data_IF_180251754773
#
_entry.id   IF_180251754773
#
_cell.length_a   1.000
_cell.length_b   1.000
_cell.length_c   1.000
_cell.angle_alpha   90.00
_cell.angle_beta   90.00
_cell.angle_gamma   90.00
#
_symmetry.space_group_name_H-M   'P 1'
#
loop_
_entity.id
_entity.type
_entity.pdbx_description
1 polymer ?
#
# COMPACT_ATOMS: atom_id res chain seq x y z
N UNK A 1 -15.90 -24.54 -7.42
CA UNK A 1 -15.48 -23.69 -8.21
C UNK A 1 -14.40 -22.83 -7.40
N UNK A 2 -13.83 -23.44 -6.89
CA UNK A 2 -12.78 -22.35 -6.15
C UNK A 2 -12.89 -21.01 -6.60
N UNK A 3 -13.40 -19.75 -6.35
CA UNK A 3 -13.41 -18.37 -6.50
C UNK A 3 -12.09 -18.03 -6.84
N UNK A 4 -10.99 -17.85 -7.62
CA UNK A 4 -10.05 -16.88 -7.49
C UNK A 4 -10.18 -15.89 -6.53
N UNK A 5 -9.14 -16.03 -5.68
CA UNK A 5 -9.62 -14.98 -4.34
C UNK A 5 -9.79 -13.68 -5.38
N UNK A 6 -9.92 -12.64 -4.70
CA UNK A 6 -10.19 -10.85 -5.36
C UNK A 6 -8.53 -10.33 -5.06
N UNK A 7 -8.20 -10.21 -6.59
CA UNK A 7 -7.08 -9.61 -6.30
C UNK A 7 -6.93 -7.99 -5.76
N UNK A 8 -6.71 -7.62 -4.63
CA UNK A 8 -6.63 -6.59 -3.97
C UNK A 8 -5.27 -5.44 -4.33
N UNK A 9 -5.52 -4.37 -5.04
CA UNK A 9 -4.64 -3.45 -5.32
C UNK A 9 -3.93 -2.84 -3.96
N UNK A 10 -2.81 -2.89 -4.18
CA UNK A 10 -1.89 -2.47 -2.53
C UNK A 10 -1.80 -0.43 -2.99
N UNK A 11 -1.33 0.01 -2.01
CA UNK A 11 -1.05 1.12 -1.94
C UNK A 11 -0.02 2.03 -0.79
N UNK A 12 0.95 2.66 -0.45
CA UNK A 12 1.60 3.11 0.61
C UNK A 12 2.84 3.75 0.61
N UNK A 13 3.48 3.99 1.87
CA UNK A 13 4.35 5.28 1.71
C UNK A 13 5.58 4.70 2.10
N UNK A 14 6.23 3.25 1.76
CA UNK A 14 7.02 2.80 2.38
C UNK A 14 7.10 2.06 3.34
N UNK A 15 6.64 2.70 4.65
CA UNK A 15 6.50 2.65 6.36
C UNK A 15 5.30 1.97 6.70
N UNK A 16 4.02 1.93 5.51
CA UNK A 16 2.40 1.44 5.53
C UNK A 16 2.18 0.67 4.33
N UNK A 17 1.19 0.49 4.35
CA UNK A 17 0.54 -0.31 3.27
C UNK A 17 -1.26 -0.25 3.08
N UNK A 18 -1.58 0.19 2.56
CA UNK A 18 -3.61 -0.26 2.33
C UNK A 18 -3.86 -1.58 1.50
N UNK A 19 -4.60 -1.86 1.75
CA UNK A 19 -5.20 -3.04 0.52
C UNK A 19 -6.62 -2.35 -0.13
N UNK A 20 -6.87 -2.34 -1.18
CA UNK A 20 -7.92 -1.75 -1.68
C UNK A 20 -8.70 -2.94 -3.11
N UNK A 21 -9.89 -3.30 -2.23
CA UNK A 21 -10.66 -3.86 -3.29
C UNK A 21 -10.91 -3.19 -4.72
N UNK A 22 -11.86 -4.22 -5.59
CA UNK A 22 -12.01 -3.18 -7.17
C UNK A 22 -13.24 -2.59 -7.08
N UNK A 23 -13.74 -2.56 -6.09
CA UNK A 23 -15.02 -1.59 -5.82
C UNK A 23 -14.47 -0.73 -4.88
N UNK A 24 -13.14 -0.42 -4.81
CA UNK A 24 -12.89 0.52 -3.87
C UNK A 24 -12.67 0.61 -2.69
N UNK A 25 -13.14 -0.59 -2.19
CA UNK A 25 -13.68 -0.88 -0.45
C UNK A 25 -11.76 -1.32 0.36
N UNK A 26 -11.58 -0.03 1.18
CA UNK A 26 -10.54 -0.65 2.04
C UNK A 26 -10.89 -1.39 2.88
N UNK A 27 -10.14 -2.60 2.85
CA UNK A 27 -10.11 -4.02 3.62
C UNK A 27 -9.07 -3.94 4.57
N UNK A 28 -7.78 -3.52 4.42
CA UNK A 28 -6.72 -3.72 4.95
C UNK A 28 -6.15 -2.09 5.19
N UNK A 29 -5.21 -1.90 6.64
CA UNK A 29 -4.54 -0.57 6.48
C UNK A 29 -3.71 -0.87 7.74
N UNK A 30 -2.29 -0.51 7.26
CA UNK A 30 -1.30 -0.44 8.53
C UNK A 30 -0.45 0.50 7.87
N UNK A 31 -0.09 1.50 9.06
CA UNK A 31 -0.08 2.86 9.27
C UNK A 31 1.63 2.89 9.17
N UNK A 32 2.04 1.27 10.01
CA UNK A 32 3.76 1.70 10.02
C UNK A 32 4.22 -0.21 10.21
N UNK A 33 5.12 -0.32 9.70
CA UNK A 33 5.38 -1.89 9.68
C UNK A 33 5.20 -2.37 11.06
N UNK A 34 5.05 -3.28 11.71
CA UNK A 34 4.76 -4.10 12.35
C UNK A 34 3.78 -3.59 13.70
N UNK A 35 3.08 -2.73 12.92
CA UNK A 35 1.57 -2.34 13.71
C UNK A 35 0.65 -3.53 13.69
N UNK A 36 -0.20 -3.61 15.14
CA UNK A 36 -1.23 -4.38 15.08
C UNK A 36 -2.24 -4.29 13.38
N UNK A 37 -2.65 -4.91 12.76
CA UNK A 37 -3.73 -4.77 12.05
C UNK A 37 -4.97 -4.70 12.59
N UNK A 38 -5.80 -3.61 12.04
CA UNK A 38 -7.12 -3.47 12.39
C UNK A 38 -8.02 -5.15 12.04
N UNK A 39 -7.92 -5.65 12.53
CA UNK A 39 -8.89 -7.04 12.45
C UNK A 39 -11.12 -6.37 12.73
N UNK A 40 -11.44 -6.80 11.68
CA UNK A 40 -12.73 -6.46 11.63
C UNK A 40 -13.46 -7.24 10.85
N UNK A 41 -15.10 -7.77 11.12
CA UNK A 41 -15.71 -8.29 10.23
C UNK A 41 -16.39 -7.38 9.16
N UNK A 42 -15.46 -6.08 8.97
CA UNK A 42 -16.17 -4.76 8.06
C UNK A 42 -14.95 -4.29 7.32
N UNK A 43 -15.21 -4.01 6.84
CA UNK A 43 -14.30 -3.09 5.84
C UNK A 43 -14.03 -2.20 6.29
N UNK A 44 -12.37 -1.58 6.46
CA UNK A 44 -12.51 -0.28 7.02
C UNK A 44 -13.02 1.26 6.72
N UNK A 45 -13.12 1.33 5.10
CA UNK A 45 -13.62 2.46 4.75
C UNK A 45 -14.20 2.14 3.61
N UNK A 46 -15.45 2.36 2.93
CA UNK A 46 -16.33 1.75 2.22
C UNK A 46 -16.91 3.02 1.37
N UNK A 47 -17.29 2.92 0.22
CA UNK A 47 -18.60 3.74 -0.29
C UNK A 47 -19.58 3.07 -0.98
N UNK A 48 -20.55 3.69 -0.41
CA UNK A 48 -22.25 3.62 -1.49
C UNK A 48 -22.37 4.73 -1.93
N UNK A 49 -22.53 3.74 -3.30
CA UNK A 49 -23.66 5.19 -4.52
C UNK A 49 -25.06 4.73 -4.90
N UNK A 50 -25.63 5.10 -5.17
CA UNK A 50 -27.30 4.63 -5.10
C UNK A 50 -27.45 4.15 -6.52
N UNK A 51 -28.25 3.09 -6.58
CA UNK A 51 -28.35 1.97 -7.86
C UNK A 51 -27.24 2.34 -8.76
N UNK A 52 -27.04 1.14 -9.54
CA UNK A 52 -26.27 0.63 -10.26
C UNK A 52 -24.91 1.44 -10.79
N UNK A 53 -23.78 0.86 -10.32
CA UNK A 53 -22.48 1.18 -10.48
C UNK A 53 -21.48 0.61 -11.59
N UNK A 54 -20.70 1.02 -12.40
CA UNK A 54 -19.41 0.12 -12.85
C UNK A 54 -18.40 0.95 -12.44
N UNK A 55 -17.40 0.00 -12.15
CA UNK A 55 -15.85 0.52 -11.43
C UNK A 55 -15.10 -0.18 -12.68
N UNK A 56 -13.90 0.82 -12.72
CA UNK A 56 -12.84 0.35 -12.98
C UNK A 56 -11.47 0.91 -12.14
N UNK A 57 -10.27 0.07 -12.55
CA UNK A 57 -9.26 0.78 -11.12
C UNK A 57 -7.89 0.12 -12.26
N UNK A 58 -7.39 1.40 -11.92
CA UNK A 58 -5.69 1.80 -13.13
C UNK A 58 -4.75 1.76 -11.83
N UNK A 59 -3.43 2.09 -11.91
CA UNK A 59 -2.79 2.78 -11.02
C UNK A 59 -2.20 3.74 -12.03
N UNK A 60 -1.82 5.27 -11.55
CA UNK A 60 -1.79 6.00 -12.29
C UNK A 60 -0.20 5.52 -13.08
N UNK A 61 0.19 5.75 -13.82
CA UNK A 61 1.49 4.99 -14.40
C UNK A 61 2.77 5.47 -14.20
N UNK A 62 3.63 4.64 -13.98
CA UNK A 62 4.65 5.40 -12.97
C UNK A 62 5.00 5.50 -11.40
N UNK A 63 3.43 5.12 -10.98
CA UNK A 63 3.69 5.50 -9.58
C UNK A 63 3.03 4.38 -8.94
N UNK A 64 2.97 4.52 -7.33
CA UNK A 64 1.59 3.78 -6.65
C UNK A 64 0.59 4.07 -6.30
N UNK A 65 0.01 5.53 -6.80
CA UNK A 65 -1.10 5.86 -6.73
C UNK A 65 -2.50 4.91 -7.52
N UNK A 66 -3.62 4.81 -6.63
CA UNK A 66 -4.05 3.79 -7.54
C UNK A 66 -5.58 5.24 -7.82
N UNK A 67 -6.10 4.71 -8.97
CA UNK A 67 -7.22 5.47 -9.53
C UNK A 67 -8.45 4.34 -10.10
N UNK A 68 -9.56 5.08 -9.10
CA UNK A 68 -11.13 4.00 -9.48
C UNK A 68 -11.83 5.01 -9.89
N UNK A 69 -12.12 4.44 -11.31
CA UNK A 69 -13.15 5.44 -12.08
C UNK A 69 -14.30 4.46 -11.45
N UNK A 70 -15.81 5.18 -11.19
CA UNK A 70 -17.24 4.82 -11.21
C UNK A 70 -18.08 5.88 -11.98
N UNK A 71 -18.66 5.25 -12.96
CA UNK A 71 -19.96 5.75 -13.39
C UNK A 71 -21.17 5.08 -12.76
N UNK A 72 -21.75 5.95 -12.64
CA UNK A 72 -23.25 5.52 -11.72
C UNK A 72 -24.71 6.66 -12.25
N UNK A 73 -25.44 5.76 -13.11
CA UNK A 73 -26.14 6.77 -14.06
C UNK A 73 -25.32 7.56 -15.16
N UNK A 74 -26.05 8.92 -14.91
CA UNK A 74 -25.35 10.01 -16.09
C UNK A 74 -24.17 10.75 -15.26
N UNK A 75 -23.82 10.13 -14.37
CA UNK A 75 -22.17 11.02 -13.27
C UNK A 75 -21.27 9.59 -13.24
N UNK A 76 -20.49 10.74 -13.35
CA UNK A 76 -18.99 9.87 -12.87
C UNK A 76 -17.95 10.28 -11.73
N UNK A 77 -17.53 9.27 -10.89
CA UNK A 77 -16.72 10.02 -9.84
C UNK A 77 -15.14 9.36 -10.04
N UNK A 78 -14.33 9.96 -9.81
CA UNK A 78 -12.60 9.46 -9.75
C UNK A 78 -12.41 9.26 -8.03
N UNK A 79 -11.85 8.74 -7.74
CA UNK A 79 -11.30 8.10 -6.50
C UNK A 79 -9.62 8.07 -6.46
N UNK A 80 -8.94 9.00 -6.13
CA UNK A 80 -7.54 8.88 -6.28
C UNK A 80 -7.10 8.21 -4.33
N UNK A 81 -6.31 7.38 -4.52
CA UNK A 81 -6.19 6.47 -3.38
C UNK A 81 -4.45 6.33 -3.17
N UNK A 82 -4.04 7.35 -2.07
CA UNK A 82 -2.34 6.73 -1.98
C UNK A 82 -2.27 7.23 -0.19
N UNK A 83 -1.13 6.63 0.10
CA UNK A 83 -0.57 6.90 0.99
C UNK A 83 1.00 8.04 0.81
N UNK A 84 0.72 9.06 1.33
CA UNK A 84 1.63 10.63 1.45
C UNK A 84 3.19 10.25 1.58
N UNK A 85 3.77 10.79 0.88
CA UNK A 85 5.24 10.02 0.36
C UNK A 85 5.92 11.51 -0.48
N UNK A 86 6.74 12.09 0.38
CA UNK A 86 7.64 13.37 0.17
C UNK A 86 9.18 12.49 -0.38
N UNK A 87 9.99 13.37 -1.45
CA UNK A 87 11.34 13.04 -0.92
C UNK A 87 11.79 14.43 0.14
N UNK A 88 12.85 13.71 0.61
CA UNK A 88 12.95 13.91 2.33
C UNK A 88 14.46 15.46 1.45
N UNK A 89 14.50 16.48 2.38
CA UNK A 89 15.47 17.48 2.43
C UNK A 89 16.84 16.63 2.31
N UNK A 90 17.91 17.49 1.32
CA UNK A 90 19.16 17.30 1.23
C UNK A 90 19.92 16.59 2.63
N UNK A 91 20.59 15.97 2.42
CA UNK A 91 20.78 15.10 4.01
C UNK A 91 20.30 14.22 5.15
N UNK A 92 18.82 14.10 4.32
CA UNK A 92 17.65 13.46 5.81
C UNK A 92 17.05 12.22 4.52
N UNK A 93 17.88 11.27 3.87
CA UNK A 93 17.55 9.82 3.73
C UNK A 93 16.81 10.19 1.90
N UNK A 94 16.31 9.08 1.58
CA UNK A 94 15.79 8.72 0.29
C UNK A 94 14.19 9.30 0.57
N UNK A 95 13.52 9.70 1.73
CA UNK A 95 12.10 9.24 1.36
C UNK A 95 11.51 9.66 2.65
N UNK A 96 10.27 10.93 3.43
CA UNK A 96 9.94 11.07 3.98
C UNK A 96 8.02 10.68 4.22
N UNK A 97 7.86 9.67 5.31
CA UNK A 97 6.76 9.11 4.67
C UNK A 97 5.96 9.20 6.22
N UNK A 98 4.57 9.72 5.45
CA UNK A 98 3.56 10.73 6.72
C UNK A 98 2.70 9.64 7.21
N UNK A 99 2.33 8.55 6.92
CA UNK A 99 2.04 7.43 7.92
C UNK A 99 0.44 7.76 7.97
N UNK A 100 -0.05 7.90 6.91
CA UNK A 100 -1.67 8.21 6.68
C UNK A 100 -2.05 7.50 5.46
N UNK A 101 -3.17 6.98 5.39
CA UNK A 101 -3.97 6.76 4.05
C UNK A 101 -4.85 7.81 3.76
N UNK A 102 -4.68 8.57 2.54
CA UNK A 102 -5.62 9.49 2.05
C UNK A 102 -6.48 9.01 0.78
N UNK A 103 -7.72 9.57 0.37
CA UNK A 103 -8.58 9.74 -0.51
C UNK A 103 -8.89 10.43 -0.89
N UNK A 104 -8.61 10.98 -2.27
CA UNK A 104 -9.89 12.09 -2.84
C UNK A 104 -10.99 11.57 -3.65
N UNK A 105 -12.04 12.21 -3.25
CA UNK A 105 -13.05 11.62 -4.17
C UNK A 105 -13.83 12.91 -5.08
N UNK A 106 -13.52 12.80 -6.46
CA UNK A 106 -14.05 14.15 -7.16
C UNK A 106 -15.38 13.67 -8.35
N UNK A 107 -15.70 14.31 -8.56
CA UNK A 107 -17.20 14.10 -9.77
C UNK A 107 -16.63 14.92 -10.58
N UNK A 108 -16.13 14.02 -11.73
CA UNK A 108 -15.61 14.23 -12.79
C UNK A 108 -16.98 14.80 -14.02
N UNK A 109 -17.71 14.11 -14.13
CA UNK A 109 -19.01 14.51 -14.91
C UNK A 109 -20.69 14.38 -13.79
N UNK A 110 -21.72 14.91 -14.11
CA UNK A 110 -22.53 14.71 -14.09
C UNK A 110 -22.96 15.28 -12.62
N UNK A 111 -23.89 14.33 -11.83
CA UNK A 111 -23.82 14.63 -10.23
C UNK A 111 -24.23 13.26 -9.92
N UNK A 112 -23.72 12.89 -8.79
CA UNK A 112 -23.75 11.36 -7.73
C UNK A 112 -23.44 11.60 -6.38
N UNK A 113 -24.78 11.14 -6.45
CA UNK A 113 -25.02 11.13 -4.80
C UNK A 113 -23.97 10.02 -3.84
N UNK A 114 -23.45 10.00 -2.84
CA UNK A 114 -22.67 8.90 -1.97
C UNK A 114 -22.34 9.15 -0.32
N UNK A 115 -22.49 8.11 0.29
CA UNK A 115 -22.23 7.39 1.31
C UNK A 115 -20.98 7.32 1.61
N UNK A 116 -20.13 7.67 2.24
CA UNK A 116 -19.12 6.77 2.83
C UNK A 116 -18.99 6.33 4.10
N UNK A 117 -18.84 5.28 4.68
CA UNK A 117 -18.86 4.40 6.27
C UNK A 117 -17.12 4.33 6.31
N UNK A 118 -17.06 4.63 7.51
CA UNK A 118 -15.64 4.11 8.08
C UNK A 118 -15.88 3.26 9.49
N UNK A 119 -15.46 1.82 9.58
CA UNK A 119 -15.47 1.02 10.69
C UNK A 119 -14.27 2.01 11.59
N UNK A 120 -14.84 2.02 12.76
CA UNK A 120 -13.83 2.70 14.00
C UNK A 120 -13.11 1.56 14.54
N UNK A 121 -12.04 2.10 14.16
CA UNK A 121 -11.14 1.19 14.95
C UNK A 121 -9.82 1.77 15.83
N UNK A 122 -9.22 0.62 16.71
CA UNK A 122 -8.84 1.08 17.97
C UNK A 122 -7.30 1.60 16.98
N UNK A 123 -6.54 3.20 17.30
CA UNK A 123 -5.19 2.94 16.67
C UNK A 123 -5.78 3.77 15.46
N UNK A 124 -6.50 3.80 14.79
CA UNK A 124 -6.51 4.87 13.57
C UNK A 124 -7.97 5.93 14.00
N UNK A 125 -7.47 7.13 13.77
CA UNK A 125 -8.21 8.31 13.98
C UNK A 125 -8.62 8.62 11.78
N UNK A 126 -10.12 8.76 12.02
CA UNK A 126 -10.66 9.03 10.70
C UNK A 126 -10.88 10.83 10.66
N UNK A 127 -10.90 11.46 9.45
CA UNK A 127 -10.96 12.62 9.30
C UNK A 127 -11.73 12.94 8.01
N UNK A 128 -12.63 13.52 7.66
CA UNK A 128 -12.92 14.12 6.46
C UNK A 128 -13.01 15.61 6.06
N UNK A 129 -13.04 16.31 4.85
CA UNK A 129 -13.09 17.34 4.41
C UNK A 129 -14.95 18.14 4.37
N UNK A 130 -15.81 16.67 4.90
CA UNK A 130 -16.74 17.34 4.98
C UNK A 130 -17.36 17.08 6.40
N UNK A 131 -18.47 17.56 7.12
CA UNK A 131 -19.04 17.19 8.23
C UNK A 131 -18.88 15.66 8.53
N UNK A 132 -19.01 15.02 9.82
CA UNK A 132 -19.06 13.56 9.54
C UNK A 132 -19.85 13.34 11.19
N UNK A 133 -21.32 12.38 10.58
CA UNK A 133 -21.69 12.05 11.30
C UNK A 133 -20.70 10.90 12.33
N UNK A 134 -20.84 10.07 13.50
CA UNK A 134 -20.84 9.14 14.27
C UNK A 134 -21.54 8.60 15.05
N UNK A 135 -21.65 7.27 14.98
CA UNK A 135 -22.77 6.82 15.53
C UNK A 135 -22.49 5.31 16.03
N UNK A 136 -22.52 5.28 17.10
CA UNK A 136 -21.82 3.14 17.54
C UNK A 136 -20.13 3.46 17.30
N UNK A 137 -19.85 2.51 16.55
CA UNK A 137 -18.81 2.22 16.28
C UNK A 137 -17.77 2.52 14.24
N UNK A 138 -19.11 3.29 14.14
CA UNK A 138 -19.33 3.75 12.50
C UNK A 138 -19.08 5.33 12.26
N UNK A 139 -18.41 6.10 11.56
CA UNK A 139 -18.57 7.22 11.01
C UNK A 139 -18.74 7.27 9.36
N UNK A 140 -19.77 8.51 9.65
CA UNK A 140 -19.90 8.18 8.45
C UNK A 140 -20.26 9.73 7.59
N UNK A 141 -20.37 9.85 6.58
CA UNK A 141 -19.93 11.34 5.92
C UNK A 141 -21.48 10.83 4.34
N UNK A 142 -22.19 11.89 4.47
CA UNK A 142 -23.01 11.46 2.70
C UNK A 142 -23.01 12.94 2.31
N UNK A 143 -22.98 12.99 0.85
CA UNK A 143 -22.64 14.03 0.18
C UNK A 143 -23.30 13.42 -1.52
N UNK A 144 -23.80 15.14 -1.96
CA UNK A 144 -23.90 14.70 -3.27
C UNK A 144 -22.38 15.99 -3.84
N UNK A 145 -22.27 15.37 -5.19
CA UNK A 145 -21.27 15.41 -5.53
C UNK A 145 -21.60 16.14 -7.19
N UNK A 146 -21.54 17.53 -7.75
CA UNK A 146 -21.40 17.69 -8.85
C UNK A 146 -20.06 18.15 -9.83
N UNK A 147 -20.37 17.84 -10.99
CA UNK A 147 -18.42 18.26 -11.79
C UNK A 147 -17.49 19.24 -10.90
N UNK A 148 -16.44 18.99 -10.69
CA UNK A 148 -15.45 19.52 -10.29
C UNK A 148 -15.57 19.59 -8.52
N UNK A 149 -16.67 18.86 -8.02
CA UNK A 149 -16.49 19.46 -6.36
C UNK A 149 -15.80 17.76 -6.25
N UNK A 150 -15.07 18.00 -5.03
CA UNK A 150 -14.20 16.91 -4.20
C UNK A 150 -14.31 16.76 -2.95
N UNK A 151 -14.28 15.61 -2.12
CA UNK A 151 -14.07 15.28 -1.29
C UNK A 151 -13.09 14.82 -0.40
N UNK A 152 -12.07 14.88 0.48
CA UNK A 152 -10.80 14.43 1.05
C UNK A 152 -11.26 13.45 2.28
N UNK A 153 -10.41 12.38 2.44
CA UNK A 153 -10.66 11.84 3.12
C UNK A 153 -9.37 10.94 3.91
N UNK A 154 -8.90 10.69 5.38
CA UNK A 154 -7.65 10.90 5.84
C UNK A 154 -7.71 9.75 6.78
N UNK A 155 -6.86 8.35 6.68
CA UNK A 155 -7.09 7.63 8.05
C UNK A 155 -5.86 7.78 8.50
N UNK A 156 -4.98 7.85 9.88
CA UNK A 156 -3.59 8.30 10.27
C UNK A 156 -3.83 7.61 12.01
N UNK A 157 -2.65 7.70 12.37
CA UNK A 157 -2.58 7.57 13.72
C UNK A 157 -2.70 8.33 15.03
N UNK A 158 -3.05 9.26 14.23
CA UNK A 158 -3.22 10.85 15.55
C UNK A 158 -4.19 11.47 14.70
N UNK A 159 -5.38 12.33 15.91
CA UNK A 159 -6.21 12.28 15.28
C UNK A 159 -6.27 14.38 14.32
N UNK A 160 -5.38 13.93 13.03
CA UNK A 160 -5.29 15.53 12.32
C UNK A 160 -6.63 15.57 11.40
N UNK A 161 -6.94 16.96 10.89
CA UNK A 161 -7.76 17.59 9.82
C UNK A 161 -7.61 16.98 8.95
N UNK A 162 -7.68 16.66 7.92
CA UNK A 162 -7.82 16.63 6.23
C UNK A 162 -8.00 18.09 6.25
N UNK A 163 -7.94 18.56 4.97
CA UNK A 163 -8.16 19.67 4.31
C UNK A 163 -8.46 18.90 2.62
N UNK A 164 -9.12 19.71 1.53
CA UNK A 164 -9.08 19.42 -0.09
C UNK A 164 -7.46 19.94 -0.48
N UNK A 165 -7.15 21.10 0.03
CA UNK A 165 -5.62 22.10 -1.04
C UNK A 165 -4.42 20.69 -0.10
N UNK A 166 -4.63 20.23 1.01
CA UNK A 166 -3.67 19.79 2.07
C UNK A 166 -3.37 18.30 1.43
N UNK A 167 -4.70 18.10 1.00
CA UNK A 167 -4.90 16.56 0.27
C UNK A 167 -3.84 16.14 -1.14
N UNK A 168 -4.53 17.31 -1.88
CA UNK A 168 -4.00 17.95 -2.96
C UNK A 168 -2.38 17.84 -3.12
N UNK A 169 -1.85 18.70 -2.40
CA UNK A 169 -0.40 19.06 -2.14
C UNK A 169 0.23 17.40 -2.17
N UNK A 170 -0.25 16.69 -0.86
CA UNK A 170 0.35 16.04 -0.73
C UNK A 170 -0.33 14.56 -1.87
N UNK A 171 -1.00 14.45 -2.40
CA UNK A 171 -0.34 14.02 -3.78
C UNK A 171 0.28 14.13 -4.86
N UNK A 172 -0.02 15.47 -5.67
CA UNK A 172 1.23 15.97 -5.93
C UNK A 172 3.19 16.04 -5.80
N UNK A 173 3.06 15.45 -4.21
CA UNK A 173 4.37 15.22 -3.54
C UNK A 173 4.64 14.04 -3.80
N UNK A 174 3.37 12.80 -3.93
CA UNK A 174 3.56 11.66 -3.62
C UNK A 174 3.95 10.96 -5.46
N UNK A 175 2.94 11.90 -5.97
CA UNK A 175 3.11 11.59 -7.53
C UNK A 175 4.84 11.87 -8.14
N UNK A 176 5.46 12.67 -7.87
CA UNK A 176 6.49 13.64 -7.70
C UNK A 176 8.12 12.56 -7.26
N UNK A 177 7.69 11.82 -6.36
CA UNK A 177 8.15 10.87 -5.64
C UNK A 177 8.19 9.69 -6.35
N UNK A 178 6.97 9.00 -6.62
CA UNK A 178 7.25 7.97 -7.71
C UNK A 178 7.61 8.06 -9.06
N UNK A 179 7.24 9.39 -9.56
CA UNK A 179 7.68 9.32 -11.16
C UNK A 179 9.28 9.68 -11.15
N UNK A 180 9.87 10.36 -10.05
CA UNK A 180 11.30 10.38 -9.53
C UNK A 180 11.98 8.82 -9.74
N UNK A 181 11.19 8.27 -8.85
CA UNK A 181 12.06 6.91 -8.61
C UNK A 181 11.78 5.94 -10.02
N UNK A 182 10.59 5.93 -10.68
CA UNK A 182 10.28 4.75 -11.39
C UNK A 182 11.00 5.41 -12.58
N UNK A 183 11.74 6.61 -13.13
CA UNK A 183 11.88 7.83 -14.13
C UNK A 183 13.55 7.34 -14.38
N UNK A 184 13.84 5.97 -13.56
CA UNK A 184 15.42 5.81 -13.36
C UNK A 184 15.29 4.22 -14.24
N UNK A 185 14.71 4.00 -13.85
CA UNK A 185 14.01 2.83 -15.09
C UNK A 185 14.71 2.68 -16.02
N UNK A 186 15.85 1.51 -16.21
CA UNK A 186 16.59 1.38 -17.62
C UNK A 186 15.89 0.77 -18.88
N UNK A 187 15.00 0.07 -18.25
CA UNK A 187 14.55 -1.39 -19.37
C UNK A 187 13.53 -0.86 -20.30
N UNK A 188 13.54 -1.27 -21.46
CA UNK A 188 12.99 -0.57 -22.46
C UNK A 188 12.21 -1.57 -23.47
N UNK A 189 12.10 -2.71 -23.32
CA UNK A 189 11.68 -3.96 -23.63
C UNK A 189 9.70 -3.96 -24.13
N UNK A 190 9.64 -4.39 -24.69
CA UNK A 190 7.91 -4.79 -25.18
C UNK A 190 6.98 -4.91 -23.91
N UNK A 191 7.54 -5.42 -23.06
CA UNK A 191 6.83 -5.79 -21.38
C UNK A 191 7.56 -4.28 -20.21
N UNK A 192 7.85 -3.37 -20.77
CA UNK A 192 8.45 -2.35 -19.64
C UNK A 192 7.91 -1.74 -18.78
N UNK A 193 6.00 -2.10 -19.07
CA UNK A 193 4.97 -1.15 -18.18
C UNK A 193 4.67 -2.28 -17.51
N UNK A 194 4.71 -4.01 -17.60
CA UNK A 194 4.18 -4.46 -16.73
C UNK A 194 5.85 -4.79 -15.59
N UNK A 195 7.27 -4.58 -16.48
CA UNK A 195 8.24 -4.80 -15.17
C UNK A 195 8.18 -3.65 -14.17
N UNK A 196 7.99 -2.98 -14.74
CA UNK A 196 7.89 -1.35 -14.30
C UNK A 196 6.93 -1.68 -12.97
N UNK A 197 5.70 -2.40 -13.25
CA UNK A 197 4.77 -2.42 -12.50
C UNK A 197 5.18 -3.14 -11.18
N UNK A 198 5.44 -4.13 -11.39
CA UNK A 198 6.08 -5.64 -10.62
C UNK A 198 6.89 -4.42 -9.72
N UNK A 199 8.20 -3.90 -10.21
CA UNK A 199 9.05 -3.28 -9.36
C UNK A 199 8.60 -1.98 -8.65
N UNK A 200 7.65 -1.27 -8.77
CA UNK A 200 7.02 -0.64 -7.94
C UNK A 200 6.21 -1.01 -6.80
N UNK A 201 5.79 -2.44 -7.00
CA UNK A 201 4.87 -3.02 -6.22
C UNK A 201 6.03 -3.76 -5.17
N UNK A 202 7.36 -4.16 -5.43
CA UNK A 202 8.34 -4.45 -4.78
C UNK A 202 9.29 -3.64 -4.09
N UNK A 203 9.20 -2.05 -4.80
CA UNK A 203 9.81 -0.85 -3.68
C UNK A 203 8.83 -0.73 -2.52
N UNK A 204 7.48 -0.78 -2.58
CA UNK A 204 6.10 -1.02 -1.50
C UNK A 204 6.61 -1.81 -0.24
N UNK A 205 6.77 -3.02 -0.83
CA UNK A 205 7.53 -4.35 -0.07
C UNK A 205 8.77 -3.96 0.66
N UNK A 206 9.99 -2.94 0.07
CA UNK A 206 11.11 -3.29 0.65
C UNK A 206 11.12 -2.42 2.15
N UNK A 207 10.25 -1.67 2.24
CA UNK A 207 10.42 -0.81 3.28
C UNK A 207 11.27 0.77 2.99
N UNK A 208 11.38 1.02 3.93
CA UNK A 208 12.20 2.41 4.17
C UNK A 208 13.37 2.45 4.95
N UNK A 209 14.85 3.00 4.16
CA UNK A 209 16.13 2.40 4.95
C UNK A 209 16.63 1.17 4.73
N UNK A 210 16.24 0.11 4.20
CA UNK A 210 17.34 -1.00 4.36
C UNK A 210 16.43 -2.19 5.22
N UNK A 211 15.15 -1.94 5.38
CA UNK A 211 14.42 -2.64 6.68
C UNK A 211 13.99 -4.39 5.79
N UNK A 212 14.44 -4.61 4.54
CA UNK A 212 14.24 -5.18 3.90
C UNK A 212 13.25 -5.55 3.34
N UNK A 213 12.76 -6.57 2.13
CA UNK A 213 11.48 -6.76 1.61
C UNK A 213 10.67 -7.64 2.65
N UNK A 214 9.68 -7.48 2.86
CA UNK A 214 8.51 -7.83 3.39
C UNK A 214 7.41 -8.94 2.47
N UNK A 215 6.91 -9.74 3.33
CA UNK A 215 5.84 -10.31 2.56
C UNK A 215 4.32 -9.55 2.73
N UNK A 216 3.26 -10.14 2.58
CA UNK A 216 1.99 -9.88 2.37
C UNK A 216 1.28 -9.75 3.95
N UNK A 217 2.05 -10.89 4.71
CA UNK A 217 1.98 -10.70 6.30
C UNK A 217 2.90 -9.44 6.91
N UNK A 218 3.72 -8.94 6.22
CA UNK A 218 4.51 -7.96 7.09
C UNK A 218 5.73 -8.54 7.81
N UNK A 219 5.50 -9.82 7.73
CA UNK A 219 6.89 -10.26 7.72
C UNK A 219 8.26 -10.53 7.05
N UNK A 220 9.45 -10.57 7.12
CA UNK A 220 10.80 -10.56 6.32
C UNK A 220 10.58 -11.49 5.47
N UNK A 221 10.69 -11.27 4.09
CA UNK A 221 10.39 -12.39 2.95
C UNK A 221 11.46 -13.40 2.90
N UNK A 222 11.58 -14.62 2.31
CA UNK A 222 11.75 -15.54 2.18
C UNK A 222 13.37 -15.29 1.53
N UNK A 223 14.39 -15.77 1.69
CA UNK A 223 16.18 -15.54 0.40
C UNK A 223 15.47 -15.75 -0.72
N UNK A 224 14.91 -16.82 -0.93
CA UNK A 224 14.34 -16.90 -2.55
C UNK A 224 13.79 -15.75 -3.45
N UNK A 225 12.84 -14.87 -2.36
CA UNK A 225 11.74 -13.58 -2.85
C UNK A 225 12.55 -12.17 -2.65
N UNK A 226 13.25 -12.48 -1.98
CA UNK A 226 14.72 -11.74 -1.90
C UNK A 226 15.72 -11.17 -2.91
N UNK A 227 16.77 -13.17 -3.88
CA UNK A 227 16.98 -12.84 -4.57
C UNK A 227 16.05 -12.45 -6.16
N UNK A 228 14.71 -13.09 -6.02
CA UNK A 228 14.23 -13.00 -7.27
C UNK A 228 14.04 -10.95 -7.49
N UNK A 229 13.31 -10.53 -5.96
CA UNK A 229 13.25 -9.08 -5.98
C UNK A 229 14.91 -8.79 -6.33
N UNK A 230 15.79 -8.78 -6.01
CA UNK A 230 16.96 -8.60 -6.32
C UNK A 230 17.04 -8.16 -7.74
N UNK A 231 16.98 -9.51 -8.23
CA UNK A 231 17.25 -10.05 -10.00
C UNK A 231 16.40 -9.06 -10.73
N UNK A 232 15.32 -8.44 -10.42
CA UNK A 232 14.38 -7.91 -11.26
C UNK A 232 14.68 -6.04 -11.07
N UNK A 233 15.64 -5.60 -9.71
CA UNK A 233 16.01 -4.32 -9.68
C UNK A 233 17.11 -4.50 -10.75
N UNK A 234 17.69 -5.43 -10.10
CA UNK A 234 19.33 -5.64 -11.73
C UNK A 234 18.81 -5.13 -12.86
N UNK A 235 17.74 -6.12 -13.19
CA UNK A 235 17.40 -6.14 -14.57
C UNK A 235 16.96 -4.87 -15.01
N UNK A 236 16.24 -3.80 -14.41
CA UNK A 236 15.21 -2.33 -14.56
C UNK A 236 16.68 -1.27 -14.27
N UNK A 237 17.78 -1.41 -13.86
CA UNK A 237 18.73 -0.81 -13.57
C UNK A 237 18.82 0.26 -12.33
N UNK A 238 17.98 -0.76 -11.32
CA UNK A 238 17.49 -0.27 -10.06
C UNK A 238 19.14 -0.82 -9.16
N UNK A 239 19.99 -0.28 -9.45
CA UNK A 239 21.24 -0.97 -8.73
C UNK A 239 21.08 -0.87 -6.98
N UNK A 240 20.50 0.43 -6.65
CA UNK A 240 20.98 0.60 -5.33
C UNK A 240 19.81 -0.64 -4.31
N UNK A 241 18.29 -0.48 -4.88
CA UNK A 241 17.86 -1.26 -4.30
C UNK A 241 18.02 -2.84 -4.40
N UNK A 242 18.74 -3.56 -5.88
CA UNK A 242 19.60 -4.30 -5.87
C UNK A 242 20.27 -4.89 -5.13
N UNK A 243 21.07 -3.92 -4.72
CA UNK A 243 22.18 -3.78 -3.81
C UNK A 243 22.48 -4.30 -2.55
N UNK A 244 20.88 -3.75 -1.25
CA UNK A 244 20.16 -3.91 -1.09
C UNK A 244 19.71 -4.97 -0.35
N UNK A 245 18.93 -5.70 -1.09
CA UNK A 245 18.91 -6.79 -1.35
C UNK A 245 19.83 -8.44 -1.24
N UNK A 246 20.40 -7.82 -2.07
CA UNK A 246 21.95 -8.98 -2.52
C UNK A 246 22.67 -9.49 -0.63
N UNK A 247 22.70 -8.09 -0.11
CA UNK A 247 23.33 -7.84 1.28
C UNK A 247 22.45 -8.54 2.55
N UNK A 248 21.31 -7.99 2.40
CA UNK A 248 20.41 -8.77 3.23
C UNK A 248 20.21 -10.28 3.27
N UNK A 249 19.90 -11.04 2.10
CA UNK A 249 20.54 -12.24 2.06
C UNK A 249 21.79 -12.93 2.22
N UNK A 250 22.96 -12.05 2.40
CA UNK A 250 24.01 -12.48 2.32
C UNK A 250 23.97 -12.26 3.72
N UNK A 251 23.60 -11.50 4.94
CA UNK A 251 23.42 -11.49 6.30
C UNK A 251 23.14 -12.34 6.91
N UNK A 252 22.32 -13.02 6.23
CA UNK A 252 21.37 -14.32 6.64
C UNK A 252 22.42 -15.50 7.40
N UNK A 253 22.58 -15.67 8.91
CA UNK A 253 23.14 -16.85 8.92
C UNK A 253 22.85 -18.32 8.24
N UNK A 254 24.28 -19.21 8.07
CA UNK A 254 24.00 -19.84 6.91
C UNK A 254 22.98 -21.10 7.71
N UNK A 255 21.80 -21.61 7.26
CA UNK A 255 21.30 -22.90 7.85
C UNK A 255 22.06 -23.86 8.50
N UNK A 256 21.91 -24.16 9.20
CA UNK A 256 23.28 -25.71 9.91
C UNK A 256 21.78 -26.28 9.36
N UNK A 257 22.39 -27.15 8.15
CA UNK A 257 21.21 -28.25 8.08
C UNK A 257 21.36 -29.03 8.89
N UNK A 258 19.83 -29.64 9.77
CA UNK A 258 20.54 -30.76 10.53
C UNK A 258 21.07 -31.85 10.09
N UNK A 259 22.35 -32.21 10.97
CA UNK A 259 22.37 -33.22 11.15
C UNK A 259 23.65 -33.70 12.15
N UNK A 260 22.61 -33.48 13.21
CA UNK A 260 23.37 -33.87 14.46
C UNK A 260 22.29 -34.76 14.67
N UNK A 261 22.64 -35.95 14.21
CA UNK A 261 22.78 -37.54 14.53
C UNK A 261 23.61 -37.73 15.79
N UNK A 262 23.02 -37.70 16.87
CA UNK A 262 23.74 -38.11 17.90
C UNK A 262 24.25 -39.31 18.01
N UNK A 263 24.95 -40.09 17.21
CA UNK A 263 25.86 -41.38 17.38
C UNK A 263 26.16 -41.44 18.56
N UNK A 264 25.54 -42.12 19.62
CA UNK A 264 25.26 -42.89 21.09
C UNK A 264 26.44 -43.77 21.00
N UNK A 265 27.55 -42.87 21.22
CA UNK A 265 28.97 -43.71 21.94
C UNK A 265 28.65 -44.86 22.35
N UNK A 266 28.17 -46.29 22.65
CA UNK A 266 27.99 -47.20 23.75
C UNK A 266 29.23 -47.07 23.85
N UNK A 267 29.76 -46.87 25.22
CA UNK A 267 30.60 -46.72 25.89
C UNK A 267 30.83 -48.46 26.51
N UNK A 268 31.79 -48.78 26.19
CA UNK A 268 32.21 -50.77 26.63
C UNK A 268 32.41 -50.04 28.02
N UNK A 269 31.82 -50.70 29.41
CA UNK A 269 32.22 -50.90 30.26
C UNK A 269 33.08 -52.26 30.08
N UNK A 270 34.58 -52.28 30.83
CA UNK A 270 34.97 -53.41 31.19
C UNK A 270 34.65 -54.51 32.03
N UNK A 271 34.32 -55.49 32.31
CA UNK A 271 34.26 -56.39 33.33
C UNK A 271 36.08 -56.15 34.57
N UNK A 272 35.64 -56.12 35.58
CA UNK A 272 36.28 -56.53 36.76
C UNK A 272 35.18 -56.14 37.96
#
# INVERSE_FOLDING_TARGET
MSANPPVYAAVGDLRGMARIAPDATLVDLVLHRGAARPRGDRPLLNLHIDGQARWSQAYVPGTNVLETTIHAGDGELQIVDFMPLAEARAGQGDSVARGAFIRIITCTEGSVSLRLAHGIAPGIAFSCSRPVASTGDVSTTAARLSRGESIAVMLSGTAETVTLPQALHDLGDTMHYWSWWSDRCRYTDEDASERLREALGLKLAMGANGEGLLNDDGQPASPAERARAASLFAALGFRNEASQLVDSVAAEPPCLRGDGAQVRMMSDSPLR
#
